data_IF_559646420609
#
_entry.id   IF_559646420609
#
_cell.length_a   1.000
_cell.length_b   1.000
_cell.length_c   1.000
_cell.angle_alpha   90.00
_cell.angle_beta   90.00
_cell.angle_gamma   90.00
#
_symmetry.space_group_name_H-M   'P 1'
#
loop_
_entity.id
_entity.type
_entity.pdbx_description
1 polymer ?
#
# COMPACT_ATOMS: atom_id res chain seq x y z
N UNK A 1 40.51 37.21 -12.74
CA UNK A 1 39.05 36.34 -13.46
C UNK A 1 38.82 35.35 -12.08
N UNK A 2 38.66 35.16 -11.46
CA UNK A 2 38.25 34.30 -10.14
C UNK A 2 36.71 35.18 -9.35
N UNK A 3 35.86 35.41 -9.87
CA UNK A 3 34.41 35.92 -8.98
C UNK A 3 33.22 35.75 -10.16
N UNK A 4 33.21 35.59 -11.30
CA UNK A 4 32.17 35.26 -11.92
C UNK A 4 31.04 33.85 -11.78
N UNK A 5 32.26 33.06 -11.35
CA UNK A 5 31.81 31.41 -11.89
C UNK A 5 31.21 30.64 -10.74
N UNK A 6 31.20 31.75 -9.53
CA UNK A 6 30.35 31.10 -7.91
C UNK A 6 29.37 31.25 -8.30
N UNK A 7 28.91 32.77 -9.10
CA UNK A 7 26.96 32.96 -9.03
C UNK A 7 25.89 32.32 -10.20
N UNK A 8 27.05 31.61 -10.93
CA UNK A 8 26.26 30.69 -12.17
C UNK A 8 26.27 29.26 -11.42
N UNK A 9 26.32 28.73 -10.37
CA UNK A 9 26.71 27.66 -9.68
C UNK A 9 25.25 27.36 -9.07
N UNK A 10 24.80 28.49 -7.82
CA UNK A 10 23.88 29.17 -7.33
C UNK A 10 22.68 29.14 -7.80
N UNK A 11 22.42 29.75 -9.01
CA UNK A 11 20.98 29.78 -9.72
C UNK A 11 20.72 28.40 -10.70
N UNK A 12 21.40 27.16 -10.66
CA UNK A 12 21.19 25.76 -10.64
C UNK A 12 20.23 25.35 -9.98
N UNK A 13 20.45 25.36 -8.67
CA UNK A 13 19.55 24.60 -7.20
C UNK A 13 18.66 25.18 -7.04
N UNK A 14 18.16 26.38 -7.91
CA UNK A 14 16.87 26.66 -7.70
C UNK A 14 15.93 26.91 -8.21
N UNK A 15 15.95 25.87 -9.04
CA UNK A 15 15.42 25.19 -10.41
C UNK A 15 14.20 23.73 -9.58
N UNK A 16 15.23 23.15 -8.37
CA UNK A 16 14.96 21.59 -8.60
C UNK A 16 13.79 21.26 -7.74
N UNK A 17 12.87 22.31 -7.36
CA UNK A 17 11.65 22.05 -6.28
C UNK A 17 10.58 22.03 -6.67
N UNK A 18 10.60 21.29 -7.86
CA UNK A 18 9.12 21.53 -8.48
C UNK A 18 8.07 20.62 -7.25
N UNK A 19 7.68 21.00 -6.42
CA UNK A 19 6.60 20.22 -5.83
C UNK A 19 5.74 19.07 -6.26
N UNK A 20 5.67 18.10 -6.90
CA UNK A 20 4.61 17.28 -7.96
C UNK A 20 4.13 17.32 -7.12
N UNK A 21 2.75 17.63 -7.19
CA UNK A 21 1.13 17.22 -7.03
C UNK A 21 1.32 16.05 -7.73
N UNK A 22 1.46 14.82 -7.47
CA UNK A 22 1.21 13.35 -8.02
C UNK A 22 -0.03 13.35 -6.72
N UNK A 23 -0.89 12.88 -7.58
CA UNK A 23 -2.39 12.12 -7.16
C UNK A 23 -1.54 10.51 -6.70
N UNK A 24 -0.86 10.33 -6.02
CA UNK A 24 -0.36 9.75 -5.48
C UNK A 24 -1.37 7.77 -4.52
N UNK A 25 -1.59 7.15 -5.07
CA UNK A 25 -1.86 5.66 -4.50
C UNK A 25 -1.50 4.81 -3.71
N UNK A 26 -1.87 3.82 -3.32
CA UNK A 26 -1.34 2.77 -2.57
C UNK A 26 -0.82 1.63 -3.56
N UNK A 27 0.35 1.42 -3.85
CA UNK A 27 0.92 0.46 -4.77
C UNK A 27 0.50 -1.05 -4.68
N UNK A 28 -0.09 -1.86 -5.00
CA UNK A 28 -0.54 -3.06 -4.93
C UNK A 28 1.03 -3.76 -5.77
N UNK A 29 1.64 -4.82 -5.24
CA UNK A 29 2.47 -5.80 -5.63
C UNK A 29 1.37 -6.81 -7.15
N UNK A 30 1.94 -7.50 -7.72
CA UNK A 30 1.23 -8.24 -8.74
C UNK A 30 0.40 -9.30 -7.50
N UNK A 31 -0.27 -9.99 -7.90
CA UNK A 31 -1.19 -10.75 -7.22
C UNK A 31 -0.93 -12.44 -7.11
N UNK A 32 0.48 -12.64 -6.53
CA UNK A 32 1.28 -13.84 -6.15
C UNK A 32 1.45 -13.83 -4.59
N UNK A 33 0.97 -14.15 -3.81
CA UNK A 33 1.22 -14.29 -2.13
C UNK A 33 2.92 -14.68 -2.34
N UNK A 34 3.27 -16.03 -2.73
CA UNK A 34 4.56 -16.18 -2.64
C UNK A 34 5.43 -15.13 -2.70
N UNK A 35 5.81 -14.76 -3.89
CA UNK A 35 6.38 -13.69 -4.34
C UNK A 35 6.33 -12.53 -3.08
N UNK A 36 4.82 -12.17 -2.62
CA UNK A 36 4.72 -10.93 -1.77
C UNK A 36 5.66 -11.10 -0.58
N UNK A 37 5.20 -12.42 0.16
CA UNK A 37 5.70 -12.97 0.98
C UNK A 37 7.36 -12.82 1.25
N UNK A 38 8.00 -13.22 -0.03
CA UNK A 38 9.71 -13.32 -0.10
C UNK A 38 10.14 -12.26 -0.66
N UNK A 39 9.58 -11.12 -0.92
CA UNK A 39 9.50 -10.02 -0.75
C UNK A 39 9.54 -8.98 0.41
N UNK A 40 8.64 -8.99 1.38
CA UNK A 40 8.50 -8.60 2.39
C UNK A 40 9.69 -8.88 3.18
N UNK A 41 10.23 -10.53 3.15
CA UNK A 41 11.16 -10.92 4.07
C UNK A 41 12.02 -9.94 3.60
N UNK A 42 12.41 -10.43 2.82
CA UNK A 42 13.66 -9.77 1.84
C UNK A 42 13.91 -7.55 2.26
N UNK A 43 12.92 -7.46 2.06
CA UNK A 43 12.88 -5.85 2.46
C UNK A 43 12.46 -5.19 4.22
N UNK A 44 12.23 -6.61 4.82
CA UNK A 44 12.03 -6.18 6.19
C UNK A 44 10.42 -5.50 6.63
N UNK A 45 9.43 -5.80 5.88
CA UNK A 45 8.44 -4.74 5.77
C UNK A 45 7.35 -5.71 6.23
N UNK A 46 6.20 -5.61 7.16
CA UNK A 46 5.27 -6.32 7.11
C UNK A 46 4.20 -6.20 5.92
N UNK A 47 3.24 -7.51 5.63
CA UNK A 47 2.48 -6.95 4.35
C UNK A 47 0.81 -6.48 4.91
N UNK A 48 1.00 -5.42 4.38
CA UNK A 48 -0.65 -4.98 4.42
C UNK A 48 -1.54 -5.92 3.33
N UNK A 49 -1.99 -6.90 3.62
CA UNK A 49 -3.36 -7.33 2.85
C UNK A 49 -4.99 -6.53 3.14
N UNK A 50 -5.46 -6.22 1.23
CA UNK A 50 -6.38 -5.55 1.59
C UNK A 50 -7.78 -7.03 0.84
N UNK A 51 -8.06 -7.28 2.13
CA UNK A 51 -9.25 -8.58 1.59
C UNK A 51 -10.12 -7.88 1.49
N UNK A 52 -10.77 -8.40 -0.04
CA UNK A 52 -12.06 -7.47 -0.86
C UNK A 52 -12.89 -8.66 -1.05
N UNK A 53 -13.56 -8.08 -2.34
CA UNK A 53 -14.29 -9.14 -3.47
C UNK A 53 -14.90 -8.12 -4.46
N UNK A 54 -14.92 -8.64 -5.14
CA UNK A 54 -15.28 -7.81 -6.81
C UNK A 54 -16.79 -6.62 -6.66
N UNK A 55 -17.83 -7.42 -5.93
CA UNK A 55 -19.06 -7.05 -5.38
C UNK A 55 -19.32 -6.09 -4.22
N UNK A 56 -18.12 -6.25 -3.42
CA UNK A 56 -17.99 -5.03 -2.14
C UNK A 56 -18.32 -3.86 -2.75
N UNK A 57 -18.95 -3.15 -2.48
CA UNK A 57 -19.29 -1.16 -2.93
C UNK A 57 -18.18 -0.60 -1.65
N UNK A 58 -18.24 -1.28 -0.41
CA UNK A 58 -17.58 -0.69 0.43
C UNK A 58 -16.12 -0.89 0.23
N UNK A 59 -15.82 -1.35 -0.34
CA UNK A 59 -14.02 -1.79 -1.02
C UNK A 59 -13.49 -0.87 -1.75
N UNK A 60 -14.54 -0.81 -3.05
CA UNK A 60 -14.56 0.16 -3.56
C UNK A 60 -14.77 1.92 -3.27
N UNK A 61 -15.65 1.83 -2.23
CA UNK A 61 -15.32 3.42 -1.50
C UNK A 61 -13.68 3.89 -0.92
N UNK A 62 -13.72 2.72 0.19
CA UNK A 62 -12.26 2.53 0.18
C UNK A 62 -10.95 3.10 -0.59
N UNK A 63 -11.22 1.80 -1.72
CA UNK A 63 -10.21 1.83 -2.86
C UNK A 63 -10.05 3.29 -3.83
N UNK A 64 -11.08 3.89 -4.08
CA UNK A 64 -11.47 5.21 -4.74
C UNK A 64 -11.02 6.21 -3.44
N UNK A 65 -10.80 6.39 -2.49
CA UNK A 65 -11.06 7.82 -1.63
C UNK A 65 -10.12 7.73 -0.73
N UNK A 66 -10.07 6.24 -0.13
CA UNK A 66 -8.68 6.49 0.90
C UNK A 66 -7.28 5.77 0.48
N UNK A 67 -7.43 4.86 -0.12
CA UNK A 67 -6.11 4.82 -0.63
C UNK A 67 -5.34 5.50 -1.91
N UNK A 68 -6.16 6.48 -2.31
CA UNK A 68 -5.58 7.80 -2.84
C UNK A 68 -5.31 8.84 -2.47
N UNK A 69 -5.56 9.06 -0.87
CA UNK A 69 -5.12 9.71 -0.58
C UNK A 69 -3.47 9.62 -0.40
N UNK A 70 -3.03 11.07 -0.40
CA UNK A 70 -1.18 11.35 -1.00
C UNK A 70 -0.71 10.42 0.65
N UNK A 71 -1.36 11.27 1.65
CA UNK A 71 -0.64 11.12 3.06
C UNK A 71 -0.51 9.52 3.27
N UNK A 72 -2.22 8.76 3.11
CA UNK A 72 -1.99 7.64 3.31
C UNK A 72 -1.16 6.51 1.95
N UNK A 73 -1.51 7.04 0.87
CA UNK A 73 -0.16 6.27 -0.31
C UNK A 73 1.22 6.45 -0.19
N UNK A 74 1.50 7.47 0.73
CA UNK A 74 2.96 7.28 0.96
C UNK A 74 3.42 6.45 2.42
N UNK A 75 2.54 6.54 2.96
CA UNK A 75 2.52 6.12 4.29
C UNK A 75 2.87 4.12 4.19
N UNK A 76 1.43 3.64 3.01
CA UNK A 76 1.57 2.60 3.06
C UNK A 76 3.07 2.17 2.07
N UNK A 77 3.37 2.87 1.12
CA UNK A 77 4.46 2.84 0.44
C UNK A 77 5.33 2.30 0.63
N UNK A 78 5.64 3.25 1.63
CA UNK A 78 7.12 3.10 2.43
C UNK A 78 7.00 2.10 3.60
N UNK A 79 6.01 2.19 4.37
CA UNK A 79 6.06 0.90 5.37
C UNK A 79 5.29 -0.46 5.12
N UNK A 80 4.92 -0.57 4.20
CA UNK A 80 4.52 -2.08 4.00
C UNK A 80 4.51 -2.66 2.89
N UNK A 81 4.81 -3.93 2.75
CA UNK A 81 4.42 -4.39 0.99
C UNK A 81 2.27 -4.68 1.04
N UNK A 82 2.32 -3.97 -0.22
CA UNK A 82 0.77 -4.09 0.00
C UNK A 82 0.34 -5.09 -0.78
N UNK A 83 -0.97 -5.76 -0.85
CA UNK A 83 -1.05 -6.67 -1.54
C UNK A 83 -2.86 -6.45 -1.81
N UNK A 84 -3.01 -6.73 -2.63
CA UNK A 84 -5.08 -6.76 -2.54
C UNK A 84 -5.68 -7.81 -3.22
N UNK A 85 -6.60 -8.98 -2.70
CA UNK A 85 -6.93 -9.92 -3.15
C UNK A 85 -8.20 -10.14 -3.13
N UNK A 86 -9.27 -10.53 -4.16
CA UNK A 86 -10.49 -10.84 -4.17
C UNK A 86 -10.33 -12.31 -3.67
N UNK A 87 -10.98 -12.60 -2.49
CA UNK A 87 -11.17 -13.31 -1.61
C UNK A 87 -11.89 -14.52 -2.26
N UNK A 88 -12.51 -14.40 -3.39
CA UNK A 88 -13.21 -15.33 -4.22
C UNK A 88 -12.70 -16.20 -5.46
N UNK A 89 -11.82 -14.63 -5.81
CA UNK A 89 -11.47 -14.75 -6.72
C UNK A 89 -10.18 -15.24 -7.38
N UNK A 90 -9.34 -14.67 -6.88
CA UNK A 90 -8.15 -14.51 -7.39
C UNK A 90 -7.63 -16.18 -6.93
N UNK A 91 -6.86 -16.94 -7.40
CA UNK A 91 -6.38 -18.17 -6.63
C UNK A 91 -5.77 -18.34 -5.61
N UNK A 92 -4.73 -17.30 -5.00
CA UNK A 92 -4.48 -17.00 -3.92
C UNK A 92 -5.27 -16.89 -3.11
N UNK A 93 -6.20 -15.59 -3.55
CA UNK A 93 -7.01 -15.10 -2.84
C UNK A 93 -8.35 -16.23 -2.20
N UNK A 94 -8.63 -17.35 -2.66
CA UNK A 94 -9.39 -18.38 -2.38
C UNK A 94 -9.05 -19.24 -1.35
N UNK A 95 -7.71 -19.59 -1.41
CA UNK A 95 -6.67 -20.17 -0.43
C UNK A 95 -6.71 -19.29 0.71
N UNK A 96 -6.08 -18.30 0.77
CA UNK A 96 -5.77 -16.75 2.10
C UNK A 96 -7.23 -16.71 2.63
N UNK A 97 -8.44 -16.55 1.96
CA UNK A 97 -9.47 -16.62 2.79
C UNK A 97 -9.80 -17.72 3.65
N UNK A 98 -9.53 -18.96 3.37
CA UNK A 98 -9.65 -20.19 4.47
C UNK A 98 -8.44 -19.62 5.51
N UNK A 99 -7.59 -19.10 5.25
CA UNK A 99 -6.54 -19.35 6.52
C UNK A 99 -6.39 -17.74 7.21
N UNK A 100 -7.22 -17.03 6.46
CA UNK A 100 -7.12 -16.14 7.61
C UNK A 100 -8.70 -15.55 7.45
N UNK A 101 -9.21 -16.18 6.91
CA UNK A 101 -10.93 -16.21 7.65
C UNK A 101 -11.75 -14.83 8.12
N UNK A 102 -11.82 -13.94 6.47
CA UNK A 102 -12.45 -12.81 6.84
C UNK A 102 -13.36 -13.10 7.03
N UNK A 103 -14.36 -12.54 8.06
CA UNK A 103 -15.76 -12.34 8.46
C UNK A 103 -16.89 -11.51 7.99
N UNK A 104 -16.07 -10.26 7.17
CA UNK A 104 -16.20 -9.14 6.22
C UNK A 104 -15.87 -8.93 5.29
N UNK A 105 -16.39 -7.86 4.75
CA UNK A 105 -15.48 -6.97 3.91
C UNK A 105 -15.75 -5.72 3.58
N UNK A 106 -14.55 -4.35 3.38
CA UNK A 106 -13.15 -5.15 3.42
C UNK A 106 -13.47 -5.56 4.53
N UNK A 107 -11.48 -6.49 4.52
CA UNK A 107 -10.92 -7.01 5.64
C UNK A 107 -9.31 -6.18 5.36
N UNK A 108 -9.10 -5.24 6.07
CA UNK A 108 -7.44 -4.82 6.24
C UNK A 108 -6.57 -5.82 7.25
N UNK A 109 -5.59 -6.93 6.69
CA UNK A 109 -5.04 -7.17 7.56
C UNK A 109 -3.14 -6.96 7.31
N UNK A 110 -2.72 -6.61 9.00
CA UNK A 110 -1.72 -6.88 8.52
C UNK A 110 -0.72 -7.87 9.00
N UNK A 111 0.27 -8.58 8.63
CA UNK A 111 1.16 -10.12 8.71
C UNK A 111 2.09 -9.46 8.45
N UNK A 112 2.88 -10.50 9.46
CA UNK A 112 4.32 -10.90 9.81
C UNK A 112 4.81 -11.68 8.75
N UNK A 113 5.94 -10.89 7.63
CA UNK A 113 6.07 -12.48 6.69
C UNK A 113 6.67 -13.36 7.32
N UNK A 114 7.44 -13.35 7.88
CA UNK A 114 8.46 -14.62 8.81
C UNK A 114 7.54 -16.16 9.09
N UNK A 115 6.59 -15.25 10.23
CA UNK A 115 5.50 -16.47 10.63
C UNK A 115 3.98 -16.54 9.88
N UNK A 116 4.30 -15.83 8.89
CA UNK A 116 2.65 -15.64 7.66
C UNK A 116 1.57 -14.92 9.29
N UNK A 117 1.85 -14.70 10.37
CA UNK A 117 0.39 -14.81 11.50
C UNK A 117 -0.15 -12.95 11.39
N UNK A 118 -1.59 -13.11 11.55
CA UNK A 118 -1.82 -11.72 11.78
C UNK A 118 -1.51 -10.87 12.82
N UNK A 119 -1.00 -9.61 12.62
CA UNK A 119 -0.59 -8.99 13.83
C UNK A 119 -1.73 -7.65 14.15
N UNK A 120 -2.43 -7.59 13.30
CA UNK A 120 -2.96 -6.85 13.28
C UNK A 120 -4.51 -6.74 12.42
N UNK A 121 -5.15 -6.76 12.33
CA UNK A 121 -7.01 -7.03 11.84
C UNK A 121 -7.70 -5.64 12.48
N UNK A 122 -8.39 -5.47 10.50
CA UNK A 122 -9.44 -4.21 10.82
C UNK A 122 -10.69 -4.87 10.15
N UNK A 123 -11.77 -4.64 10.09
CA UNK A 123 -12.79 -5.25 9.43
C UNK A 123 -13.67 -4.16 9.73
N UNK A 124 -14.15 -3.94 8.22
CA UNK A 124 -15.32 -3.00 8.29
C UNK A 124 -14.72 -1.77 7.35
N UNK A 125 -15.18 -0.90 7.00
CA UNK A 125 -14.90 0.28 6.15
C UNK A 125 -15.49 1.40 7.18
N UNK A 126 -14.59 1.48 7.94
CA UNK A 126 -14.75 2.89 8.89
C UNK A 126 -14.41 4.60 8.36
N UNK A 127 -15.29 5.42 8.58
CA UNK A 127 -14.07 6.36 7.76
C UNK A 127 -12.93 6.87 8.60
N UNK A 128 -11.93 7.49 7.95
CA UNK A 128 -10.95 7.85 8.13
C UNK A 128 -11.16 9.68 8.61
N UNK A 129 -11.53 9.30 9.97
CA UNK A 129 -12.18 10.85 10.35
C UNK A 129 -10.64 11.11 11.66
N UNK A 130 -9.67 11.97 11.52
CA UNK A 130 -8.97 12.57 12.64
C UNK A 130 -9.56 13.83 13.11
#
# INVERSE_FOLDING_TARGET
MKRSFLLVFLLWISIGGGVIAQNRSIRFEPKDWKKAVEKARKENKLIFLDCHTSWCGPCKNLAANIFTKDAVADFYNQNFINVDMDMEKDVDGVMLSKVYKPTAFPTLLFIDPHTELVVHRVTGGGDVEY
#
